data_IF_853224029761
#
_entry.id   IF_853224029761
#
_cell.length_a   1.000
_cell.length_b   1.000
_cell.length_c   1.000
_cell.angle_alpha   90.00
_cell.angle_beta   90.00
_cell.angle_gamma   90.00
#
_symmetry.space_group_name_H-M   'P 1'
#
loop_
_entity.id
_entity.type
_entity.pdbx_description
1 polymer ?
#
# COMPACT_ATOMS: atom_id res chain seq x y z
N UNK A 1 3.61 15.37 5.60
CA UNK A 1 3.00 13.95 5.89
C UNK A 1 1.90 14.69 6.62
N UNK A 2 0.56 14.14 5.92
CA UNK A 2 -0.55 14.33 6.58
C UNK A 2 -1.82 13.15 6.73
N UNK A 3 -1.85 12.82 8.02
CA UNK A 3 -2.60 11.89 8.69
C UNK A 3 -4.03 11.62 7.88
N UNK A 4 -4.88 10.71 7.05
CA UNK A 4 -5.83 10.55 6.64
C UNK A 4 -6.58 9.46 7.46
N UNK A 5 -5.96 8.60 7.81
CA UNK A 5 -6.71 7.69 8.85
C UNK A 5 -5.77 7.08 9.81
N UNK A 6 -6.39 6.63 11.17
CA UNK A 6 -5.35 5.81 12.10
C UNK A 6 -6.82 5.13 12.76
N UNK A 7 -5.87 3.54 12.87
CA UNK A 7 -6.73 2.93 12.86
C UNK A 7 -5.82 1.78 13.87
N UNK A 8 -6.17 0.67 14.48
CA UNK A 8 -5.92 -0.31 15.49
C UNK A 8 -4.94 -0.97 14.52
N UNK A 9 -5.87 -1.45 12.68
CA UNK A 9 -4.95 -2.53 11.87
C UNK A 9 -4.21 -1.82 10.93
N UNK A 10 -4.10 -0.46 10.92
CA UNK A 10 -3.42 0.49 9.87
C UNK A 10 -2.81 1.97 10.33
N UNK A 11 -2.34 2.40 9.63
CA UNK A 11 -2.39 3.90 9.23
C UNK A 11 -2.29 4.34 7.89
N UNK A 12 -2.98 5.38 7.37
CA UNK A 12 -2.86 6.31 6.01
C UNK A 12 -2.52 7.65 6.18
N UNK A 13 -1.63 7.80 5.12
CA UNK A 13 -1.13 9.17 5.14
C UNK A 13 -0.62 9.61 3.70
N UNK A 14 -1.06 11.31 3.76
CA UNK A 14 -0.55 11.75 2.73
C UNK A 14 0.69 12.68 1.92
N UNK A 15 1.48 12.40 1.61
CA UNK A 15 2.44 13.51 1.14
C UNK A 15 2.48 14.03 -0.22
N UNK A 16 1.82 14.98 -0.04
CA UNK A 16 1.68 16.38 -1.13
C UNK A 16 2.72 16.64 -2.24
N UNK A 17 4.02 16.70 -1.42
CA UNK A 17 5.33 17.08 -2.21
C UNK A 17 5.73 16.06 -2.83
N UNK A 18 5.01 14.49 -2.65
CA UNK A 18 5.47 13.69 -3.39
C UNK A 18 4.59 13.27 -3.98
N UNK A 19 3.36 13.47 -4.49
CA UNK A 19 2.12 13.03 -4.59
C UNK A 19 2.26 11.52 -4.36
N UNK A 20 2.09 11.54 -2.85
CA UNK A 20 2.67 9.53 -2.37
C UNK A 20 1.49 9.37 -1.47
N UNK A 21 1.36 8.18 -1.05
CA UNK A 21 0.73 7.78 0.25
C UNK A 21 1.81 7.08 0.83
N UNK A 22 1.55 7.22 1.93
CA UNK A 22 1.92 5.58 3.02
C UNK A 22 1.02 4.91 3.41
N UNK A 23 1.13 3.75 3.40
CA UNK A 23 0.07 2.92 4.38
C UNK A 23 0.69 1.93 4.64
N UNK A 24 0.40 2.10 6.26
CA UNK A 24 1.36 1.17 7.47
C UNK A 24 0.53 0.18 7.72
N UNK A 25 0.13 -1.18 7.86
CA UNK A 25 -0.27 -2.15 7.69
C UNK A 25 0.19 -2.32 9.34
N UNK A 26 -0.45 -2.25 10.51
CA UNK A 26 -0.01 -3.18 11.95
C UNK A 26 -0.47 -4.60 12.05
N UNK A 27 0.20 -4.93 13.27
CA UNK A 27 -0.02 -6.24 13.85
C UNK A 27 -1.64 -6.68 14.25
N UNK A 28 -2.44 -5.91 14.46
CA UNK A 28 -3.64 -6.43 14.48
C UNK A 28 -4.76 -7.13 12.77
N UNK A 29 -3.90 -5.93 12.26
CA UNK A 29 -4.54 -6.56 10.62
C UNK A 29 -4.24 -7.91 10.36
N UNK A 30 -3.69 -8.38 10.87
CA UNK A 30 -2.99 -9.88 10.58
C UNK A 30 -4.06 -10.87 11.34
N UNK A 31 -5.26 -9.86 12.56
CA UNK A 31 -6.13 -10.85 12.55
C UNK A 31 -7.80 -10.59 12.72
N UNK A 32 -8.02 -9.35 12.15
CA UNK A 32 -8.98 -8.78 11.45
C UNK A 32 -9.97 -9.85 10.75
N UNK A 33 -11.09 -9.98 11.34
CA UNK A 33 -12.52 -10.51 10.36
C UNK A 33 -13.04 -9.86 9.63
N UNK A 34 -13.10 -8.27 9.93
CA UNK A 34 -13.33 -7.60 8.88
C UNK A 34 -12.44 -6.36 8.76
N UNK A 35 -13.17 -4.97 7.82
CA UNK A 35 -12.49 -4.01 8.02
C UNK A 35 -12.75 -2.53 7.75
N UNK A 36 -14.31 -2.45 8.41
CA UNK A 36 -15.33 -1.68 8.21
C UNK A 36 -14.95 -0.37 7.27
N UNK A 37 -14.03 0.18 7.93
CA UNK A 37 -13.70 1.67 7.32
C UNK A 37 -12.27 1.42 6.03
N UNK A 38 -12.16 0.54 5.60
CA UNK A 38 -11.09 0.45 5.15
C UNK A 38 -10.90 1.09 3.57
N UNK A 39 -12.57 0.75 3.09
CA UNK A 39 -12.38 1.31 1.37
C UNK A 39 -12.71 2.80 1.45
N UNK A 40 -13.71 3.05 2.63
CA UNK A 40 -13.86 4.76 2.54
C UNK A 40 -12.47 5.19 2.94
N UNK A 41 -11.69 4.92 3.98
CA UNK A 41 -10.10 5.63 4.15
C UNK A 41 -8.95 5.67 2.77
N UNK A 42 -9.72 4.51 1.89
CA UNK A 42 -8.97 4.56 0.77
C UNK A 42 -9.23 5.39 -0.07
N UNK A 43 -10.80 5.41 -0.01
CA UNK A 43 -11.42 6.62 -1.50
C UNK A 43 -11.12 7.74 -0.79
N UNK A 44 -11.29 8.67 0.47
CA UNK A 44 -10.60 9.31 0.83
C UNK A 44 -9.46 9.69 0.85
N UNK A 45 -8.57 9.09 0.99
CA UNK A 45 -6.99 8.96 0.63
C UNK A 45 -6.80 9.51 -0.81
N UNK A 46 -7.20 8.84 -2.02
CA UNK A 46 -7.36 8.62 -3.52
C UNK A 46 -8.32 10.10 -4.14
N UNK A 47 -8.89 10.77 -3.23
CA UNK A 47 -9.32 12.24 -3.67
C UNK A 47 -7.95 13.25 -3.66
N UNK A 48 -7.09 12.99 -2.88
CA UNK A 48 -6.27 14.21 -2.56
C UNK A 48 -4.67 13.71 -3.36
N UNK A 49 -4.69 12.57 -3.89
CA UNK A 49 -3.55 12.65 -4.90
C UNK A 49 -4.14 12.90 -6.66
N UNK A 50 -2.96 13.14 -7.23
CA UNK A 50 -3.12 12.81 -8.59
C UNK A 50 -2.85 11.90 -9.52
N UNK A 51 -3.35 11.45 -10.58
CA UNK A 51 -3.12 10.50 -11.31
C UNK A 51 -1.33 10.46 -11.53
N UNK A 52 -0.69 9.23 -11.60
CA UNK A 52 0.42 8.90 -11.64
C UNK A 52 0.95 9.01 -9.90
N UNK A 53 0.59 8.89 -9.05
CA UNK A 53 0.45 8.85 -7.96
C UNK A 53 1.44 7.46 -7.58
N UNK A 54 2.06 7.59 -6.17
CA UNK A 54 2.79 6.08 -5.79
C UNK A 54 2.22 5.94 -4.37
N UNK A 55 2.85 4.45 -3.80
CA UNK A 55 2.08 4.16 -3.08
C UNK A 55 3.19 3.20 -2.03
N UNK A 56 3.76 3.83 -0.46
CA UNK A 56 4.34 3.01 -0.02
C UNK A 56 3.83 1.91 1.04
N UNK A 57 3.68 0.54 0.93
CA UNK A 57 3.16 0.22 1.89
C UNK A 57 4.37 -0.66 2.76
N UNK A 58 4.17 -0.41 4.02
CA UNK A 58 4.88 -1.14 5.11
C UNK A 58 4.29 -2.43 5.42
N UNK A 59 4.45 -3.30 5.60
CA UNK A 59 3.71 -4.78 5.65
C UNK A 59 4.69 -5.41 7.42
N UNK A 60 6.27 -4.53 7.55
CA UNK A 60 6.75 -5.40 8.59
C UNK A 60 6.26 -5.76 10.05
N UNK A 61 5.05 -4.75 10.06
CA UNK A 61 4.74 -4.91 11.42
C UNK A 61 4.11 -6.01 11.36
N UNK A 62 3.26 -6.74 10.45
CA UNK A 62 1.88 -7.91 10.32
C UNK A 62 3.07 -9.38 10.74
N UNK A 63 2.53 -9.98 11.40
CA UNK A 63 2.62 -11.40 11.34
C UNK A 63 2.59 -12.33 10.10
N UNK A 64 1.61 -11.82 9.56
CA UNK A 64 1.12 -13.19 7.64
C UNK A 64 0.35 -12.27 7.67
N UNK A 65 -0.27 -12.92 6.04
CA UNK A 65 -1.31 -12.72 5.12
C UNK A 65 -2.43 -12.85 6.44
N UNK A 66 -3.34 -12.03 5.81
CA UNK A 66 -4.67 -12.47 6.11
C UNK A 66 -5.78 -12.21 5.05
N UNK A 67 -6.16 -13.75 4.80
CA UNK A 67 -6.50 -14.17 3.76
C UNK A 67 -8.30 -13.66 3.80
N UNK A 68 -8.73 -13.95 5.23
CA UNK A 68 -9.82 -13.12 5.32
C UNK A 68 -10.34 -12.18 4.79
N UNK A 69 -9.91 -10.70 4.91
CA UNK A 69 -9.98 -9.60 4.05
C UNK A 69 -9.36 -9.39 2.57
N UNK A 70 -8.44 -10.40 2.29
CA UNK A 70 -8.64 -10.34 0.67
C UNK A 70 -9.57 -9.87 -0.34
N UNK A 71 -10.61 -9.89 -0.21
CA UNK A 71 -11.58 -9.39 -1.39
C UNK A 71 -11.48 -7.80 -0.64
N UNK A 72 -11.46 -7.31 0.64
CA UNK A 72 -11.17 -6.05 0.56
C UNK A 72 -10.25 -5.63 0.27
N UNK A 73 -8.85 -6.22 0.61
CA UNK A 73 -7.64 -5.54 -0.40
C UNK A 73 -7.62 -5.16 -1.77
N UNK A 74 -8.79 -6.38 -2.01
CA UNK A 74 -8.87 -6.57 -4.19
C UNK A 74 -9.76 -5.27 -4.42
N UNK A 75 -10.87 -4.93 -3.87
CA UNK A 75 -11.49 -3.78 -3.46
C UNK A 75 -10.37 -3.00 -4.32
N UNK A 76 -9.91 -2.25 -2.94
CA UNK A 76 -9.27 -1.03 -2.68
C UNK A 76 -7.72 -0.97 -3.84
N UNK A 77 -7.17 -2.70 -4.87
CA UNK A 77 -6.51 -2.30 -5.76
C UNK A 77 -6.79 -1.73 -7.30
N UNK A 78 -8.33 -1.80 -7.11
CA UNK A 78 -8.90 -2.03 -7.84
C UNK A 78 -9.31 -0.23 -8.14
N UNK A 79 -9.68 0.48 -6.61
CA UNK A 79 -9.74 1.85 -6.32
C UNK A 79 -8.28 2.43 -6.61
N UNK A 80 -7.51 2.04 -6.60
CA UNK A 80 -5.95 2.55 -6.82
C UNK A 80 -5.85 3.07 -8.48
N UNK A 81 -6.23 1.51 -9.21
CA UNK A 81 -5.79 1.37 -10.33
C UNK A 81 -6.72 2.11 -11.38
N UNK A 82 -8.41 2.94 -10.95
CA UNK A 82 -9.17 3.65 -11.18
C UNK A 82 -8.67 4.62 -11.13
N UNK A 83 -7.76 5.22 -10.23
CA UNK A 83 -7.34 6.85 -9.62
C UNK A 83 -6.06 7.04 -10.63
N UNK A 84 -5.59 5.74 -11.15
CA UNK A 84 -4.14 6.11 -11.65
C UNK A 84 -2.49 6.26 -11.11
N UNK A 85 -2.76 5.06 -10.07
CA UNK A 85 -1.43 4.78 -9.33
C UNK A 85 -0.16 4.49 -10.63
N UNK A 86 0.75 4.50 -10.36
CA UNK A 86 2.03 4.74 -11.21
C UNK A 86 2.39 3.69 -11.03
N UNK A 87 2.69 3.50 -8.85
CA UNK A 87 3.08 1.83 -8.93
C UNK A 87 3.46 1.99 -7.36
N UNK A 88 3.02 0.91 -6.80
CA UNK A 88 3.49 0.45 -5.15
C UNK A 88 4.85 0.15 -4.77
N UNK A 89 5.53 0.35 -3.53
CA UNK A 89 6.77 0.01 -2.95
C UNK A 89 5.57 -1.10 -2.19
N UNK A 90 6.09 -2.39 -1.83
CA UNK A 90 5.63 -3.28 -0.47
C UNK A 90 6.61 -3.58 0.25
N UNK A 91 7.04 -3.18 1.50
CA UNK A 91 8.51 -3.24 2.46
C UNK A 91 8.06 -4.65 3.32
N UNK A 92 8.50 -5.69 2.74
CA UNK A 92 8.30 -7.07 4.12
C UNK A 92 9.63 -6.71 4.95
N UNK A 93 9.28 -7.93 5.92
CA UNK A 93 10.25 -8.27 7.02
C UNK A 93 11.03 -9.24 6.30
N UNK A 94 12.47 -8.99 6.38
CA UNK A 94 13.48 -10.29 6.16
C UNK A 94 13.15 -11.61 6.22
N UNK A 95 12.86 -12.11 5.79
CA UNK A 95 12.42 -13.84 5.84
C UNK A 95 11.40 -14.53 4.91
N UNK A 96 11.87 -16.25 4.96
CA UNK A 96 10.84 -16.87 4.11
C UNK A 96 9.63 -16.85 3.41
N UNK A 97 8.92 -16.28 4.63
CA UNK A 97 7.15 -16.23 4.71
C UNK A 97 7.20 -15.15 3.25
N UNK A 98 7.90 -14.50 2.60
CA UNK A 98 8.07 -12.83 1.40
C UNK A 98 7.30 -13.86 0.21
N UNK A 99 7.56 -15.42 -0.04
CA UNK A 99 7.44 -15.56 -1.37
C UNK A 99 5.85 -16.26 -1.47
N UNK A 100 5.41 -16.83 -0.93
CA UNK A 100 3.97 -17.86 -0.92
C UNK A 100 2.65 -16.49 -0.99
N UNK A 101 2.47 -15.54 -0.16
CA UNK A 101 1.49 -13.89 0.02
C UNK A 101 1.76 -13.31 -1.34
N UNK A 102 2.80 -12.90 -1.81
CA UNK A 102 3.01 -12.14 -2.77
C UNK A 102 2.96 -12.74 -4.24
N UNK A 103 3.36 -13.56 -4.23
CA UNK A 103 2.75 -14.80 -5.46
C UNK A 103 1.04 -14.47 -5.83
N UNK A 104 0.19 -15.34 -4.41
CA UNK A 104 -0.83 -14.87 -4.40
C UNK A 104 -1.71 -13.69 -5.04
N UNK A 105 -1.11 -12.65 -4.31
CA UNK A 105 -1.50 -10.84 -4.63
C UNK A 105 -1.39 -10.73 -6.06
N UNK A 106 -0.21 -11.12 -6.75
CA UNK A 106 0.27 -10.72 -7.69
C UNK A 106 -0.64 -11.56 -8.80
N UNK A 107 -0.95 -12.46 -8.90
CA UNK A 107 -1.83 -13.34 -9.26
C UNK A 107 -3.25 -12.65 -9.77
N UNK A 108 -3.21 -12.27 -8.62
CA UNK A 108 -5.06 -12.04 -8.45
C UNK A 108 -5.50 -10.56 -8.73
N UNK A 109 -4.11 -9.55 -8.99
CA UNK A 109 -4.26 -7.96 -9.37
C UNK A 109 -3.45 -7.37 -10.19
N UNK A 110 -3.71 -6.84 -11.30
CA UNK A 110 -2.57 -6.08 -12.30
C UNK A 110 -1.83 -4.54 -11.71
N UNK A 111 -2.21 -4.59 -10.58
CA UNK A 111 -1.66 -3.33 -9.96
C UNK A 111 0.18 -3.82 -9.46
N UNK A 112 0.64 -2.40 -10.66
CA UNK A 112 1.97 -2.30 -10.72
C UNK A 112 2.48 -2.22 -9.20
N UNK A 113 4.01 -3.56 -9.10
CA UNK A 113 3.64 -3.50 -7.24
C UNK A 113 5.57 -4.35 -7.33
N UNK A 114 6.49 -3.46 -6.58
CA UNK A 114 7.61 -3.82 -6.27
C UNK A 114 7.76 -3.84 -5.34
N UNK A 115 8.97 -5.00 -4.49
CA UNK A 115 9.03 -5.43 -3.43
C UNK A 115 10.33 -5.30 -2.69
N UNK A 116 10.51 -4.54 -1.76
CA UNK A 116 11.57 -4.30 -0.85
C UNK A 116 11.24 -5.43 0.98
N UNK A 117 13.00 -5.26 1.08
CA UNK A 117 12.99 -5.56 2.75
C UNK A 117 13.59 -4.56 3.47
N UNK A 118 13.94 -3.52 3.04
CA UNK A 118 14.75 -1.93 3.68
C UNK A 118 13.69 -0.97 3.10
N UNK A 119 13.30 0.07 3.47
CA UNK A 119 12.49 1.40 3.93
C UNK A 119 13.25 2.38 2.72
N UNK A 120 14.65 2.44 3.10
CA UNK A 120 15.11 3.26 2.52
C UNK A 120 15.59 3.31 0.78
N UNK A 121 15.48 1.91 0.89
CA UNK A 121 15.47 1.28 -0.85
C UNK A 121 13.99 1.60 -1.33
N UNK A 122 13.07 1.15 -0.74
CA UNK A 122 11.99 1.62 -1.41
C UNK A 122 11.45 2.99 -1.07
N UNK A 123 11.64 3.44 -0.83
CA UNK A 123 11.86 5.21 -1.01
C UNK A 123 12.66 5.77 -2.16
N UNK A 124 13.54 5.40 -1.90
CA UNK A 124 14.54 5.86 -3.27
C UNK A 124 14.09 5.36 -4.64
N UNK A 125 13.85 3.96 -4.42
CA UNK A 125 12.90 3.69 -5.52
C UNK A 125 11.96 4.32 -6.33
N UNK A 126 10.86 5.11 -4.83
CA UNK A 126 9.60 5.74 -5.59
C UNK A 126 9.86 7.01 -5.89
N UNK A 127 11.17 7.65 -5.11
CA UNK A 127 11.58 9.13 -5.54
C UNK A 127 12.39 9.17 -7.05
N UNK A 128 12.23 7.97 -7.59
CA UNK A 128 12.50 7.74 -8.85
C UNK A 128 11.85 8.13 -9.60
N UNK A 129 10.28 7.86 -9.67
CA UNK A 129 9.18 7.75 -10.42
C UNK A 129 8.31 9.26 -10.15
N UNK A 130 8.82 10.16 -8.81
CA UNK A 130 8.03 10.98 -8.47
C UNK A 130 8.66 11.93 -10.00
N UNK A 131 10.19 12.21 -9.90
CA UNK A 131 10.79 12.79 -10.88
C UNK A 131 11.05 12.66 -12.40
N UNK A 132 10.73 11.53 -13.30
CA UNK A 132 10.21 11.23 -13.91
C UNK A 132 9.15 11.66 -14.33
N UNK A 133 7.84 11.77 -13.66
CA UNK A 133 6.69 12.56 -14.20
C UNK A 133 6.73 14.15 -14.52
N UNK A 134 7.93 14.90 -14.04
CA UNK A 134 7.88 16.37 -14.22
C UNK A 134 8.50 16.28 -15.40
N UNK A 135 9.13 15.39 -16.01
CA UNK A 135 9.91 15.73 -17.44
C UNK A 135 9.32 15.85 -18.80
#
# INVERSE_FOLDING_TARGET
MHLIAYRSEYRLYFDESRNMLLYERLEELTFATELPYYLLDWQRALTKVRPGFTVLCDVRLTLGPNTTVLPTFLRAYELMLAAGIAVMAEVYPDGPTRMAVSQKLRQLSPLPTRQFTDLADAEGFLQSYSTTAAS
#
